data_IF_202517532296
#
_entry.id   IF_202517532296
#
_cell.length_a   1.000
_cell.length_b   1.000
_cell.length_c   1.000
_cell.angle_alpha   90.00
_cell.angle_beta   90.00
_cell.angle_gamma   90.00
#
_symmetry.space_group_name_H-M   'P 1'
#
loop_
_entity.id
_entity.type
_entity.pdbx_description
1 polymer ?
2 non-polymer ?
3 water ?
#
# COMPACT_ATOMS: atom_id res chain seq x y z
N UNK A 2 -11.92 -24.32 4.72
CA UNK A 2 -11.35 -23.15 5.34
C UNK A 2 -12.11 -21.85 5.03
N UNK A 3 -13.41 -21.89 5.27
CA UNK A 3 -14.25 -20.77 4.84
C UNK A 3 -13.92 -19.51 5.60
N UNK A 4 -13.60 -19.62 6.89
CA UNK A 4 -13.28 -18.39 7.64
C UNK A 4 -12.02 -17.74 7.10
N UNK A 5 -11.04 -18.56 6.72
CA UNK A 5 -9.81 -18.06 6.12
C UNK A 5 -10.12 -17.28 4.87
N UNK A 6 -10.93 -17.86 3.96
CA UNK A 6 -11.29 -17.16 2.75
C UNK A 6 -12.07 -15.92 3.06
N UNK A 7 -12.99 -15.96 4.04
CA UNK A 7 -13.69 -14.73 4.38
C UNK A 7 -12.72 -13.63 4.80
N UNK A 8 -11.78 -13.96 5.66
CA UNK A 8 -10.85 -12.98 6.15
C UNK A 8 -10.05 -12.40 5.02
N UNK A 9 -9.53 -13.26 4.12
CA UNK A 9 -8.72 -12.74 3.02
C UNK A 9 -9.56 -11.91 2.07
N UNK A 10 -10.79 -12.34 1.80
CA UNK A 10 -11.64 -11.56 0.92
C UNK A 10 -11.85 -10.16 1.47
N UNK A 11 -12.16 -10.04 2.76
CA UNK A 11 -12.34 -8.73 3.38
C UNK A 11 -11.08 -7.88 3.26
N UNK A 12 -9.91 -8.43 3.62
CA UNK A 12 -8.67 -7.62 3.58
C UNK A 12 -8.37 -7.22 2.14
N UNK A 13 -8.47 -8.17 1.23
CA UNK A 13 -8.16 -7.85 -0.16
C UNK A 13 -9.07 -6.75 -0.70
N UNK A 14 -10.35 -6.78 -0.30
CA UNK A 14 -11.29 -5.76 -0.74
C UNK A 14 -10.96 -4.42 -0.09
N UNK A 15 -10.52 -4.44 1.19
CA UNK A 15 -10.19 -3.18 1.85
C UNK A 15 -8.96 -2.52 1.26
N UNK A 16 -8.06 -3.30 0.73
CA UNK A 16 -6.83 -2.79 0.18
C UNK A 16 -6.94 -2.41 -1.30
N UNK A 17 -7.98 -2.86 -1.98
CA UNK A 17 -7.99 -2.85 -3.43
C UNK A 17 -7.83 -1.46 -4.02
N UNK A 18 -8.54 -0.45 -3.49
CA UNK A 18 -8.47 0.89 -4.05
C UNK A 18 -7.06 1.43 -3.90
N UNK A 19 -6.45 1.24 -2.71
CA UNK A 19 -5.07 1.74 -2.55
C UNK A 19 -4.11 1.01 -3.48
N UNK A 20 -4.35 -0.29 -3.71
CA UNK A 20 -3.46 -1.07 -4.54
C UNK A 20 -3.53 -0.60 -5.99
N UNK A 21 -4.74 -0.33 -6.47
CA UNK A 21 -4.98 0.13 -7.83
C UNK A 21 -4.64 1.61 -8.02
N UNK A 22 -4.67 2.40 -6.94
CA UNK A 22 -4.36 3.81 -7.05
C UNK A 22 -2.87 4.11 -6.99
N UNK A 23 -2.06 3.22 -6.44
CA UNK A 23 -0.63 3.50 -6.30
C UNK A 23 -0.01 3.81 -7.66
N UNK A 24 -0.13 2.96 -8.66
CA UNK A 24 0.50 3.31 -9.95
C UNK A 24 -0.12 4.55 -10.58
N UNK A 25 -1.41 4.80 -10.35
CA UNK A 25 -2.07 5.97 -10.93
C UNK A 25 -1.60 7.25 -10.29
N UNK A 26 -1.40 7.23 -8.97
CA UNK A 26 -0.85 8.38 -8.28
C UNK A 26 0.53 8.74 -8.80
N UNK A 27 1.40 7.74 -8.97
CA UNK A 27 2.70 8.01 -9.57
C UNK A 27 2.57 8.60 -10.98
N UNK A 28 1.63 8.10 -11.78
CA UNK A 28 1.45 8.59 -13.14
C UNK A 28 1.00 10.05 -13.12
N UNK A 29 0.02 10.34 -12.27
CA UNK A 29 -0.47 11.70 -12.12
C UNK A 29 0.61 12.62 -11.56
N UNK A 30 1.38 12.15 -10.57
CA UNK A 30 2.47 12.95 -10.04
C UNK A 30 3.51 13.25 -11.11
N UNK A 31 3.84 12.25 -11.92
CA UNK A 31 4.82 12.42 -12.96
C UNK A 31 4.34 13.49 -13.96
N UNK A 32 3.09 13.40 -14.38
CA UNK A 32 2.59 14.36 -15.35
C UNK A 32 2.59 15.78 -14.77
N UNK A 33 2.35 15.91 -13.49
CA UNK A 33 2.33 17.21 -12.85
C UNK A 33 3.71 17.78 -12.62
N UNK A 34 4.75 16.96 -12.68
CA UNK A 34 6.11 17.39 -12.39
C UNK A 34 7.01 17.35 -13.61
N UNK A 35 7.09 16.23 -14.30
CA UNK A 35 7.97 16.08 -15.43
C UNK A 35 7.29 16.42 -16.74
N UNK A 36 5.95 16.43 -16.75
CA UNK A 36 5.12 16.93 -17.84
C UNK A 36 5.04 16.01 -19.05
N UNK A 37 6.16 15.46 -19.49
CA UNK A 37 6.19 14.72 -20.76
C UNK A 37 5.24 13.54 -20.72
N UNK A 38 4.16 13.59 -21.48
CA UNK A 38 3.17 12.52 -21.42
C UNK A 38 3.78 11.20 -21.82
N UNK A 39 4.60 11.21 -22.86
CA UNK A 39 5.20 9.98 -23.38
C UNK A 39 6.12 9.34 -22.34
N UNK A 40 7.06 10.12 -21.81
CA UNK A 40 8.03 9.55 -20.90
C UNK A 40 7.40 9.20 -19.56
N UNK A 41 6.28 9.85 -19.18
CA UNK A 41 5.62 9.52 -17.92
C UNK A 41 4.96 8.16 -17.97
N UNK A 42 4.30 7.84 -19.07
CA UNK A 42 3.72 6.52 -19.23
C UNK A 42 4.80 5.45 -19.20
N UNK A 43 5.89 5.66 -19.94
CA UNK A 43 6.98 4.69 -19.91
C UNK A 43 7.53 4.52 -18.50
N UNK A 44 7.76 5.61 -17.80
CA UNK A 44 8.21 5.56 -16.42
C UNK A 44 7.35 4.65 -15.57
N UNK A 45 6.03 4.86 -15.60
CA UNK A 45 5.15 4.11 -14.73
C UNK A 45 4.99 2.66 -15.18
N UNK A 46 4.90 2.44 -16.49
CA UNK A 46 4.56 1.13 -17.01
C UNK A 46 5.70 0.15 -16.91
N UNK A 47 6.94 0.62 -17.02
CA UNK A 47 8.07 -0.30 -17.11
C UNK A 47 9.29 0.08 -16.27
N UNK A 48 9.29 1.22 -15.57
CA UNK A 48 10.52 1.73 -14.96
C UNK A 48 10.36 2.12 -13.49
N UNK A 49 9.40 1.58 -12.79
CA UNK A 49 9.37 1.72 -11.34
C UNK A 49 8.99 0.41 -10.66
N UNK A 50 9.53 -0.74 -11.10
CA UNK A 50 9.21 -1.98 -10.38
C UNK A 50 9.63 -1.91 -8.94
N UNK A 51 10.62 -1.08 -8.61
CA UNK A 51 11.08 -0.96 -7.22
C UNK A 51 9.97 -0.48 -6.31
N UNK A 52 9.12 0.42 -6.82
CA UNK A 52 8.00 0.96 -6.06
C UNK A 52 6.79 0.05 -6.16
N UNK A 53 6.51 -0.47 -7.33
CA UNK A 53 5.31 -1.30 -7.46
C UNK A 53 5.46 -2.63 -6.71
N UNK A 54 6.68 -3.12 -6.57
CA UNK A 54 6.86 -4.35 -5.81
C UNK A 54 6.46 -4.21 -4.35
N UNK A 55 6.38 -2.99 -3.86
CA UNK A 55 6.01 -2.72 -2.48
C UNK A 55 4.50 -2.77 -2.23
N UNK A 56 3.69 -2.80 -3.26
CA UNK A 56 2.23 -2.82 -3.04
C UNK A 56 1.83 -4.17 -2.45
N UNK A 57 1.11 -4.23 -1.32
CA UNK A 57 0.70 -5.52 -0.76
C UNK A 57 -0.12 -6.31 -1.76
N UNK A 58 -0.16 -7.63 -1.56
CA UNK A 58 -0.81 -8.62 -2.45
C UNK A 58 -1.59 -9.62 -1.60
N UNK A 59 -2.35 -10.50 -2.23
CA UNK A 59 -3.15 -11.54 -1.55
C UNK A 59 -2.27 -12.33 -0.59
N UNK A 60 -1.04 -12.65 -0.95
CA UNK A 60 -0.18 -13.40 -0.06
C UNK A 60 -0.01 -12.68 1.25
N UNK A 61 0.01 -11.34 1.22
CA UNK A 61 0.14 -10.62 2.48
C UNK A 61 -1.16 -10.66 3.28
N UNK A 62 -2.30 -10.56 2.62
CA UNK A 62 -3.55 -10.79 3.34
C UNK A 62 -3.59 -12.16 3.98
N UNK A 63 -3.07 -13.18 3.31
CA UNK A 63 -3.09 -14.52 3.90
C UNK A 63 -2.30 -14.55 5.20
N UNK A 64 -1.09 -13.99 5.16
CA UNK A 64 -0.25 -13.98 6.35
C UNK A 64 -0.89 -13.16 7.44
N UNK A 65 -1.58 -12.10 7.07
CA UNK A 65 -2.28 -11.27 8.07
C UNK A 65 -3.36 -12.11 8.75
N UNK A 66 -4.13 -12.87 7.98
CA UNK A 66 -5.17 -13.74 8.53
C UNK A 66 -4.56 -14.89 9.31
N UNK A 67 -3.37 -15.33 8.93
CA UNK A 67 -2.66 -16.30 9.74
C UNK A 67 -2.36 -15.72 11.12
N UNK A 68 -1.90 -14.47 11.14
CA UNK A 68 -1.62 -13.76 12.39
C UNK A 68 -2.90 -13.69 13.21
N UNK A 69 -4.05 -13.48 12.56
CA UNK A 69 -5.31 -13.36 13.28
C UNK A 69 -5.86 -14.69 13.81
N UNK A 70 -5.31 -15.81 13.37
CA UNK A 70 -5.73 -17.09 13.86
C UNK A 70 -6.71 -17.84 13.01
N UNK A 71 -6.98 -17.39 11.79
CA UNK A 71 -8.01 -18.03 10.99
C UNK A 71 -7.48 -18.66 9.73
N UNK A 72 -6.22 -18.44 9.38
CA UNK A 72 -5.65 -19.12 8.22
C UNK A 72 -4.44 -19.93 8.68
N UNK A 73 -4.21 -21.05 8.01
CA UNK A 73 -3.00 -21.84 8.17
C UNK A 73 -1.83 -21.18 7.45
N UNK A 74 -0.62 -21.62 7.76
CA UNK A 74 0.55 -21.13 7.04
C UNK A 74 0.52 -21.60 5.58
N UNK A 75 0.86 -20.71 4.62
CA UNK A 75 0.84 -21.14 3.22
C UNK A 75 1.92 -22.17 2.90
N UNK B 1 -14.22 -9.28 21.41
CA UNK B 1 -13.79 -8.56 22.63
C UNK B 1 -12.90 -7.34 22.27
N UNK B 2 -12.64 -6.50 23.26
CA UNK B 2 -11.75 -5.36 23.02
C UNK B 2 -10.30 -5.80 22.79
N UNK B 3 -9.82 -6.80 23.52
CA UNK B 3 -8.48 -7.33 23.27
C UNK B 3 -8.37 -7.80 21.83
N UNK B 4 -9.35 -8.57 21.37
CA UNK B 4 -9.31 -9.04 19.99
C UNK B 4 -9.36 -7.88 19.00
N UNK B 5 -10.12 -6.83 19.31
CA UNK B 5 -10.12 -5.64 18.45
C UNK B 5 -8.75 -4.95 18.39
N UNK B 6 -8.11 -4.73 19.53
CA UNK B 6 -6.76 -4.12 19.58
C UNK B 6 -5.78 -4.95 18.74
N UNK B 7 -5.81 -6.26 18.86
CA UNK B 7 -4.85 -7.10 18.15
C UNK B 7 -5.09 -7.02 16.66
N UNK B 8 -6.36 -7.11 16.25
CA UNK B 8 -6.67 -6.97 14.82
C UNK B 8 -6.15 -5.63 14.29
N UNK B 9 -6.37 -4.55 15.02
CA UNK B 9 -5.94 -3.25 14.53
C UNK B 9 -4.44 -3.18 14.45
N UNK B 10 -3.75 -3.90 15.33
CA UNK B 10 -2.28 -3.89 15.34
C UNK B 10 -1.70 -4.51 14.10
N UNK B 11 -2.31 -5.57 13.60
CA UNK B 11 -1.68 -6.32 12.49
C UNK B 11 -2.41 -6.18 11.17
N UNK B 12 -3.63 -5.65 11.10
CA UNK B 12 -4.36 -5.77 9.84
C UNK B 12 -3.60 -5.08 8.70
N UNK B 13 -3.02 -3.90 8.94
CA UNK B 13 -2.39 -3.15 7.85
C UNK B 13 -0.86 -3.20 7.97
N UNK B 14 -0.35 -4.21 8.66
CA UNK B 14 1.10 -4.35 8.89
C UNK B 14 1.86 -4.36 7.57
N UNK B 15 1.32 -5.03 6.55
CA UNK B 15 2.03 -5.09 5.27
C UNK B 15 2.23 -3.71 4.64
N UNK B 16 1.26 -2.81 4.86
CA UNK B 16 1.40 -1.43 4.37
C UNK B 16 2.43 -0.65 5.18
N UNK B 17 2.45 -0.80 6.50
CA UNK B 17 3.45 -0.14 7.35
C UNK B 17 4.88 -0.55 6.97
N UNK B 18 5.10 -1.84 6.80
CA UNK B 18 6.38 -2.33 6.29
C UNK B 18 6.75 -1.62 4.99
N UNK B 19 5.82 -1.60 4.04
CA UNK B 19 6.14 -1.09 2.72
C UNK B 19 6.33 0.42 2.70
N UNK B 20 5.60 1.13 3.54
CA UNK B 20 5.63 2.58 3.53
C UNK B 20 7.04 3.08 3.83
N UNK B 21 7.75 2.39 4.73
CA UNK B 21 9.12 2.79 5.06
C UNK B 21 10.00 2.85 3.81
N UNK B 22 9.78 1.93 2.88
CA UNK B 22 10.66 1.82 1.72
C UNK B 22 10.19 2.64 0.51
N UNK B 23 8.98 3.22 0.55
CA UNK B 23 8.47 3.97 -0.59
C UNK B 23 9.35 5.13 -0.99
N UNK B 24 9.84 5.97 -0.09
CA UNK B 24 10.72 7.07 -0.52
C UNK B 24 11.98 6.59 -1.21
N UNK B 25 12.62 5.54 -0.69
CA UNK B 25 13.82 5.06 -1.36
C UNK B 25 13.48 4.47 -2.72
N UNK B 26 12.37 3.73 -2.79
CA UNK B 26 12.02 3.10 -4.07
C UNK B 26 11.66 4.14 -5.12
N UNK B 27 10.92 5.19 -4.71
CA UNK B 27 10.60 6.24 -5.65
C UNK B 27 11.87 6.92 -6.14
N UNK B 28 12.80 7.19 -5.21
CA UNK B 28 14.07 7.81 -5.59
C UNK B 28 14.88 6.91 -6.54
N UNK B 29 14.91 5.62 -6.25
CA UNK B 29 15.64 4.68 -7.10
C UNK B 29 15.04 4.67 -8.50
N UNK B 30 13.71 4.50 -8.60
CA UNK B 30 13.04 4.52 -9.89
C UNK B 30 13.32 5.82 -10.60
N UNK B 31 13.10 6.96 -9.92
CA UNK B 31 13.26 8.26 -10.58
C UNK B 31 14.69 8.44 -11.11
N UNK B 32 15.67 8.19 -10.25
CA UNK B 32 17.05 8.47 -10.64
C UNK B 32 17.48 7.62 -11.84
N UNK B 33 17.13 6.35 -11.85
CA UNK B 33 17.49 5.50 -12.96
C UNK B 33 16.78 5.85 -14.24
N UNK B 34 15.62 6.51 -14.17
CA UNK B 34 14.89 6.92 -15.37
C UNK B 34 15.18 8.35 -15.78
N UNK B 35 15.06 9.30 -14.86
CA UNK B 35 15.23 10.72 -15.21
C UNK B 35 16.66 11.22 -15.01
N UNK B 36 17.51 10.49 -14.31
CA UNK B 36 18.94 10.73 -14.28
C UNK B 36 19.30 12.12 -13.81
N UNK B 37 18.51 12.72 -12.95
CA UNK B 37 18.79 14.06 -12.43
C UNK B 37 18.59 14.02 -10.93
N UNK B 38 19.69 13.83 -10.19
CA UNK B 38 19.59 13.68 -8.73
C UNK B 38 18.88 14.87 -8.09
N UNK B 39 19.19 16.09 -8.54
CA UNK B 39 18.56 17.26 -7.94
C UNK B 39 17.05 17.24 -8.19
N UNK B 40 16.64 16.97 -9.41
CA UNK B 40 15.23 17.03 -9.74
C UNK B 40 14.51 15.86 -9.12
N UNK B 41 15.15 14.70 -9.01
CA UNK B 41 14.54 13.54 -8.40
C UNK B 41 14.32 13.75 -6.91
N UNK B 42 15.24 14.43 -6.23
CA UNK B 42 15.03 14.76 -4.83
C UNK B 42 13.79 15.65 -4.68
N UNK B 43 13.62 16.60 -5.59
CA UNK B 43 12.43 17.45 -5.58
C UNK B 43 11.17 16.66 -5.87
N UNK B 44 11.22 15.75 -6.85
CA UNK B 44 10.02 14.96 -7.17
C UNK B 44 9.54 14.19 -5.95
N UNK B 45 10.46 13.50 -5.29
CA UNK B 45 10.08 12.67 -4.18
C UNK B 45 9.55 13.50 -3.02
N UNK B 46 10.21 14.62 -2.70
CA UNK B 46 9.77 15.40 -1.56
C UNK B 46 8.39 15.98 -1.79
N UNK B 47 8.12 16.41 -3.03
CA UNK B 47 6.86 17.09 -3.35
C UNK B 47 5.71 16.12 -3.52
N UNK B 48 5.99 14.88 -3.91
CA UNK B 48 4.92 13.94 -4.25
C UNK B 48 4.82 12.71 -3.39
N UNK B 49 5.79 12.42 -2.52
CA UNK B 49 5.58 11.35 -1.56
C UNK B 49 4.27 11.50 -0.78
N UNK B 50 3.83 12.71 -0.42
CA UNK B 50 2.59 12.81 0.35
C UNK B 50 1.43 12.16 -0.33
N UNK B 51 1.44 12.06 -1.65
CA UNK B 51 0.29 11.45 -2.32
C UNK B 51 0.23 9.96 -2.03
N UNK B 52 1.39 9.31 -2.03
CA UNK B 52 1.39 7.90 -1.65
C UNK B 52 1.05 7.71 -0.19
N UNK B 53 1.59 8.55 0.71
CA UNK B 53 1.30 8.38 2.11
C UNK B 53 -0.19 8.44 2.36
N UNK B 54 -0.92 9.24 1.55
CA UNK B 54 -2.36 9.35 1.72
C UNK B 54 -3.07 8.09 1.32
N UNK B 55 -2.45 7.25 0.48
CA UNK B 55 -3.03 5.96 0.11
C UNK B 55 -2.77 4.87 1.14
N UNK B 56 -1.82 5.06 2.05
CA UNK B 56 -1.56 4.04 3.07
C UNK B 56 -2.66 4.03 4.12
N UNK B 57 -3.31 2.91 4.35
CA UNK B 57 -4.35 2.86 5.38
C UNK B 57 -3.84 3.28 6.75
N UNK B 58 -4.71 4.01 7.48
CA UNK B 58 -4.42 4.57 8.79
C UNK B 58 -5.14 3.76 9.86
N UNK B 59 -4.87 4.09 11.13
CA UNK B 59 -5.46 3.32 12.20
C UNK B 59 -6.97 3.34 12.12
N UNK B 60 -7.56 4.47 11.67
CA UNK B 60 -9.02 4.49 11.53
C UNK B 60 -9.48 3.49 10.47
N UNK B 61 -8.73 3.36 9.37
CA UNK B 61 -9.05 2.32 8.38
C UNK B 61 -8.91 0.92 8.94
N UNK B 62 -7.86 0.68 9.75
CA UNK B 62 -7.74 -0.63 10.42
C UNK B 62 -8.97 -0.97 11.27
N UNK B 63 -9.47 -0.01 12.03
CA UNK B 63 -10.66 -0.20 12.81
C UNK B 63 -11.82 -0.64 11.93
N UNK B 64 -12.02 0.05 10.81
CA UNK B 64 -13.16 -0.23 9.97
C UNK B 64 -13.04 -1.58 9.31
N UNK B 65 -11.84 -1.93 8.86
CA UNK B 65 -11.63 -3.27 8.33
C UNK B 65 -11.88 -4.36 9.37
N UNK B 66 -11.40 -4.15 10.59
CA UNK B 66 -11.58 -5.12 11.64
C UNK B 66 -13.05 -5.22 12.05
N UNK B 67 -13.79 -4.13 11.90
CA UNK B 67 -15.25 -4.15 12.05
C UNK B 67 -15.90 -5.01 10.97
N UNK B 68 -15.48 -4.84 9.73
CA UNK B 68 -15.93 -5.71 8.66
C UNK B 68 -15.62 -7.16 8.94
N UNK B 69 -14.50 -7.45 9.59
CA UNK B 69 -14.15 -8.79 9.98
C UNK B 69 -14.96 -9.27 11.18
N UNK B 70 -15.66 -8.38 11.86
CA UNK B 70 -16.52 -8.75 12.97
C UNK B 70 -15.86 -8.69 14.32
N UNK B 71 -14.60 -8.24 14.41
CA UNK B 71 -13.88 -8.29 15.67
C UNK B 71 -13.96 -6.98 16.45
N UNK B 72 -14.04 -5.86 15.75
CA UNK B 72 -14.18 -4.56 16.42
C UNK B 72 -15.67 -4.28 16.42
N UNK B 73 -16.29 -4.37 17.59
CA UNK B 73 -17.69 -4.03 17.75
C UNK B 73 -17.84 -2.57 18.12
N UNK B 74 -16.84 -1.98 18.75
CA UNK B 74 -16.90 -0.57 19.09
C UNK B 74 -16.91 0.24 17.80
N UNK B 75 -17.41 1.49 17.88
CA UNK B 75 -17.28 2.41 16.74
C UNK B 75 -15.91 3.02 16.58
N UNK B 76 -15.13 3.07 17.66
CA UNK B 76 -13.84 3.74 17.70
C UNK B 76 -13.29 3.69 19.12
X LIG C 1 -9.51 -22.86 0.70
#
# INVERSE_FOLDING_TARGET
SDTECHFCKSVINQAWNTSEQAMPQAMHQACLRFWLDRQKCEQFVEQHMPQLLALVPRSQDAHITCQALGVCEAPAS
SDTECHFCKSVINQAWNTSEQAMPQAMHQACLRFWLDRQKCEQFVEQHMPQLLALVPRSQDAHITCQALGVCEAPAS
ZN ZN
#
